data_IF_349340745866
#
_entry.id   IF_349340745866
#
_cell.length_a   1.000
_cell.length_b   1.000
_cell.length_c   1.000
_cell.angle_alpha   90.00
_cell.angle_beta   90.00
_cell.angle_gamma   90.00
#
_symmetry.space_group_name_H-M   'P 1'
#
loop_
_entity.id
_entity.type
_entity.pdbx_description
1 polymer ?
#
# COMPACT_ATOMS: atom_id res chain seq x y z
N UNK A 1 -8.05 2.59 -1.58
CA UNK A 1 -7.77 2.14 -0.67
C UNK A 1 -6.99 2.73 0.11
N UNK A 2 -6.68 2.95 1.18
CA UNK A 2 -6.09 4.31 1.87
C UNK A 2 -5.11 3.20 2.93
N UNK A 3 -3.57 3.24 2.98
CA UNK A 3 -2.73 2.26 3.18
C UNK A 3 -2.03 3.13 4.67
N UNK A 4 -1.94 2.38 5.82
CA UNK A 4 -1.74 3.54 6.71
C UNK A 4 -0.29 2.83 7.49
N UNK A 5 0.70 3.77 7.62
CA UNK A 5 1.43 2.83 8.75
C UNK A 5 1.66 2.10 10.05
N UNK A 6 1.75 1.58 10.55
CA UNK A 6 1.50 0.43 11.82
C UNK A 6 1.61 1.36 12.52
N UNK A 7 3.13 1.46 12.66
CA UNK A 7 3.60 2.67 13.98
C UNK A 7 3.21 3.89 14.34
N UNK A 8 3.00 4.71 13.15
CA UNK A 8 2.66 6.24 13.30
C UNK A 8 1.04 6.42 13.06
N UNK A 9 0.42 5.44 12.35
CA UNK A 9 -1.15 5.61 11.61
C UNK A 9 -1.26 6.81 10.79
N UNK A 10 -0.28 7.28 10.39
CA UNK A 10 -0.29 8.13 9.06
C UNK A 10 -0.41 7.57 7.45
N UNK A 11 -0.95 8.22 6.59
CA UNK A 11 -1.08 7.56 5.19
C UNK A 11 0.46 7.28 4.85
N UNK A 12 0.43 6.18 3.89
CA UNK A 12 1.65 5.47 3.38
C UNK A 12 1.56 6.15 2.00
N UNK A 13 2.82 6.18 1.20
CA UNK A 13 3.14 6.87 -0.32
C UNK A 13 2.90 5.65 -0.73
N UNK A 14 2.57 5.33 -2.09
CA UNK A 14 2.35 4.09 -2.44
C UNK A 14 3.62 4.20 -4.46
N UNK A 15 4.25 3.60 -3.97
CA UNK A 15 5.43 3.98 -5.42
C UNK A 15 4.64 2.07 -6.06
N UNK A 16 5.00 2.76 -7.31
CA UNK A 16 4.63 1.61 -8.79
C UNK A 16 5.69 1.78 -9.61
N UNK A 17 6.28 0.32 -9.65
CA UNK A 17 7.53 0.29 -10.89
C UNK A 17 7.52 -1.38 -11.04
N UNK A 18 7.29 -1.39 -12.15
CA UNK A 18 7.61 -2.35 -13.39
C UNK A 18 6.73 -3.96 -12.45
N UNK A 19 5.52 -3.05 -12.35
CA UNK A 19 4.44 -4.07 -11.80
C UNK A 19 4.26 -4.15 -10.02
N UNK A 20 5.33 -3.86 -9.66
CA UNK A 20 5.58 -4.04 -8.07
C UNK A 20 4.92 -3.16 -7.38
N UNK A 21 4.25 -2.77 -6.10
CA UNK A 21 3.91 -2.08 -5.20
C UNK A 21 4.62 -1.95 -3.72
N UNK A 22 5.43 -0.88 -3.93
CA UNK A 22 5.80 -0.56 -2.07
C UNK A 22 5.41 0.65 -1.49
N UNK A 23 5.27 0.80 -0.38
CA UNK A 23 4.96 1.25 0.98
C UNK A 23 5.80 1.92 1.51
N UNK A 24 5.76 3.31 1.22
CA UNK A 24 7.14 4.40 2.16
C UNK A 24 5.96 5.34 2.86
N UNK A 25 6.58 4.99 4.00
CA UNK A 25 6.13 6.27 5.46
C UNK A 25 7.31 7.26 5.32
N UNK A 26 6.56 8.37 4.82
CA UNK A 26 7.55 9.60 5.06
C UNK A 26 7.62 10.61 6.20
N UNK A 27 6.64 9.77 6.93
CA UNK A 27 6.85 10.21 8.53
C UNK A 27 8.13 9.90 9.85
N UNK A 28 8.40 8.31 9.59
CA UNK A 28 8.98 7.39 9.81
C UNK A 28 10.14 7.41 8.70
N UNK A 29 10.18 7.71 7.78
CA UNK A 29 11.34 7.45 6.82
C UNK A 29 11.63 6.64 6.66
N UNK A 30 10.91 5.37 6.47
CA UNK A 30 10.68 3.87 6.35
C UNK A 30 10.18 3.05 5.36
N UNK A 31 10.52 2.20 4.80
CA UNK A 31 9.79 1.34 3.48
C UNK A 31 8.68 0.63 5.06
N UNK A 32 7.52 0.09 4.29
CA UNK A 32 6.26 -0.85 4.81
C UNK A 32 6.29 -1.92 4.23
N UNK A 33 6.09 -3.18 4.47
CA UNK A 33 5.93 -4.46 3.90
C UNK A 33 4.49 -4.15 3.76
N UNK A 34 4.44 -5.30 2.36
CA UNK A 34 2.95 -5.30 2.61
C UNK A 34 2.09 -5.41 3.31
N UNK A 35 2.04 -6.74 4.09
CA UNK A 35 1.77 -7.39 5.23
C UNK A 35 1.57 -6.85 6.41
N UNK A 36 2.28 -5.86 6.37
CA UNK A 36 1.71 -4.98 7.56
C UNK A 36 1.63 -3.42 7.55
N UNK A 37 0.82 -3.40 6.35
CA UNK A 37 0.12 -2.10 6.43
C UNK A 37 -1.38 -2.35 6.63
N UNK A 38 -1.63 -0.84 7.46
CA UNK A 38 -3.55 -1.20 7.97
C UNK A 38 -4.12 -0.74 6.98
N UNK A 39 -4.89 -1.37 6.18
CA UNK A 39 -6.13 -0.99 5.51
C UNK A 39 -7.15 -0.46 5.30
N UNK A 40 -7.27 0.96 5.47
CA UNK A 40 -8.44 1.68 5.48
C UNK A 40 -9.74 1.26 3.90
N UNK A 41 -10.64 0.49 4.36
CA UNK A 41 -11.78 0.77 2.87
C UNK A 41 -12.58 1.29 3.42
N UNK A 42 -11.95 3.33 2.91
CA UNK A 42 -13.80 3.92 2.71
C UNK A 42 -14.14 3.52 1.29
N UNK A 43 -15.41 2.93 1.15
CA UNK A 43 -16.23 2.71 0.45
C UNK A 43 -16.17 3.50 -0.99
N UNK A 44 -15.73 2.61 -2.37
CA UNK A 44 -16.23 2.97 -3.80
C UNK A 44 -15.70 2.00 -4.41
N UNK A 45 -16.58 0.92 -5.32
CA UNK A 45 -16.61 0.48 -6.54
C UNK A 45 -15.82 0.60 -7.28
N UNK A 46 -14.69 -0.34 -7.36
CA UNK A 46 -14.41 -0.95 -9.36
C UNK A 46 -13.55 -2.19 -8.79
N UNK A 47 -13.52 -3.47 -10.12
CA UNK A 47 -13.29 -4.67 -9.67
C UNK A 47 -11.89 -4.62 -10.21
N UNK A 48 -10.89 -4.88 -9.55
CA UNK A 48 -9.65 -5.97 -10.27
C UNK A 48 -9.70 -5.48 -11.13
N UNK A 49 -8.38 -4.83 -11.38
CA UNK A 49 -7.50 -4.84 -12.53
C UNK A 49 -6.09 -5.65 -12.05
N UNK A 50 -5.86 -6.88 -12.38
CA UNK A 50 -5.08 -7.50 -12.87
C UNK A 50 -3.55 -7.48 -12.39
N UNK A 51 -2.99 -8.14 -11.62
CA UNK A 51 -1.70 -8.61 -11.14
C UNK A 51 -1.07 -9.95 -11.37
N UNK A 52 -1.38 -10.40 -12.53
CA UNK A 52 -0.44 -11.35 -12.82
C UNK A 52 0.67 -12.05 -12.42
N UNK A 53 0.33 -12.86 -11.34
CA UNK A 53 1.49 -13.65 -10.88
C UNK A 53 1.80 -14.61 -11.60
N UNK A 54 2.61 -14.63 -12.84
CA UNK A 54 3.41 -16.00 -13.21
C UNK A 54 4.72 -16.09 -13.06
N UNK A 55 4.55 -17.51 -12.64
CA UNK A 55 5.63 -18.43 -11.93
C UNK A 55 7.24 -17.59 -12.07
#
# INVERSE_FOLDING_TARGET
MTYLCPDCQQPLEVLVACGCRDYVCNQCQQLVSKGRVVHLEAELIEPLKGGAQTR
#
